data_IF_825560953746
#
_entry.id   IF_825560953746
#
_cell.length_a   1.000
_cell.length_b   1.000
_cell.length_c   1.000
_cell.angle_alpha   90.00
_cell.angle_beta   90.00
_cell.angle_gamma   90.00
#
_symmetry.space_group_name_H-M   'P 1'
#
loop_
_entity.id
_entity.type
_entity.pdbx_description
1 polymer ?
#
# COMPACT_ATOMS: atom_id res chain seq x y z
N UNK A 1 -30.27 -26.02 -25.23
CA UNK A 1 -30.61 -25.25 -24.34
C UNK A 1 -28.79 -25.45 -23.92
N UNK A 2 -28.32 -24.57 -24.55
CA UNK A 2 -26.96 -24.50 -24.53
C UNK A 2 -26.18 -25.05 -22.91
N UNK A 3 -25.67 -25.89 -22.54
CA UNK A 3 -25.11 -25.62 -20.76
C UNK A 3 -24.04 -24.17 -20.95
N UNK A 4 -24.26 -23.16 -20.26
CA UNK A 4 -23.47 -22.14 -20.17
C UNK A 4 -21.93 -22.62 -19.35
N UNK A 5 -21.16 -22.65 -20.27
CA UNK A 5 -19.59 -22.75 -19.90
C UNK A 5 -19.24 -22.60 -18.42
N UNK A 6 -19.29 -23.34 -17.67
CA UNK A 6 -18.56 -23.30 -16.25
C UNK A 6 -17.46 -22.08 -15.97
N UNK A 7 -17.49 -21.42 -14.85
CA UNK A 7 -16.47 -20.27 -14.60
C UNK A 7 -15.70 -21.27 -13.51
N UNK A 8 -14.64 -21.60 -14.16
CA UNK A 8 -14.01 -22.16 -12.82
C UNK A 8 -12.98 -21.74 -11.99
N UNK A 9 -13.02 -21.23 -10.90
CA UNK A 9 -11.35 -20.27 -9.94
C UNK A 9 -11.42 -21.36 -9.27
N UNK A 10 -10.13 -21.02 -9.28
CA UNK A 10 -9.03 -21.76 -7.72
C UNK A 10 -8.36 -20.74 -6.88
N UNK A 11 -9.22 -21.21 -5.89
CA UNK A 11 -8.61 -20.25 -5.04
C UNK A 11 -7.44 -20.74 -3.78
N UNK A 12 -5.93 -20.27 -3.93
CA UNK A 12 -4.87 -21.12 -3.07
C UNK A 12 -4.89 -20.01 -1.63
N UNK A 13 -5.69 -19.09 -1.28
CA UNK A 13 -6.35 -18.49 -0.28
C UNK A 13 -7.19 -19.03 0.63
N UNK A 14 -7.08 -19.82 1.74
CA UNK A 14 -8.05 -20.27 2.44
C UNK A 14 -9.33 -19.32 2.28
N UNK A 15 -10.71 -19.35 2.34
CA UNK A 15 -11.97 -18.77 2.24
C UNK A 15 -12.73 -19.73 3.41
N UNK A 16 -13.87 -18.85 4.04
CA UNK A 16 -14.77 -18.83 4.87
C UNK A 16 -15.67 -19.47 4.04
N UNK A 17 -16.39 -20.42 5.05
CA UNK A 17 -17.88 -20.99 4.22
C UNK A 17 -18.83 -19.56 3.86
N UNK A 18 -19.09 -18.81 4.51
CA UNK A 18 -19.69 -17.37 4.02
C UNK A 18 -18.90 -16.73 2.70
N UNK A 19 -17.49 -16.65 2.81
CA UNK A 19 -16.94 -15.67 1.41
C UNK A 19 -17.21 -16.79 0.31
N UNK A 20 -17.01 -18.44 0.51
CA UNK A 20 -17.18 -18.81 -0.56
C UNK A 20 -18.69 -19.11 -0.91
N UNK A 21 -19.88 -18.92 -0.67
CA UNK A 21 -21.34 -18.80 -0.65
C UNK A 21 -21.56 -17.29 -1.09
N UNK A 22 -20.54 -16.59 -0.63
CA UNK A 22 -20.48 -15.05 -1.06
C UNK A 22 -20.28 -15.36 -2.89
N UNK A 23 -19.26 -16.20 -3.30
CA UNK A 23 -18.59 -15.89 -4.37
C UNK A 23 -19.39 -16.57 -5.48
N UNK A 24 -20.14 -17.82 -4.93
CA UNK A 24 -20.70 -18.72 -5.81
C UNK A 24 -22.60 -18.43 -6.08
N UNK A 25 -23.03 -17.81 -5.10
CA UNK A 25 -24.44 -17.08 -5.39
C UNK A 25 -24.01 -16.34 -6.10
N UNK A 26 -23.01 -15.40 -7.06
CA UNK A 26 -23.41 -14.28 -8.23
C UNK A 26 -24.15 -14.76 -9.64
N UNK A 27 -23.75 -16.38 -9.54
CA UNK A 27 -24.01 -16.69 -11.06
C UNK A 27 -23.88 -18.19 -10.80
N UNK A 28 -24.56 -18.98 -11.05
CA UNK A 28 -24.77 -20.84 -11.14
C UNK A 28 -23.61 -21.19 -11.75
N UNK A 29 -23.10 -20.69 -12.70
CA UNK A 29 -22.26 -21.19 -13.31
C UNK A 29 -20.52 -21.36 -12.58
N UNK A 30 -20.14 -20.36 -11.55
CA UNK A 30 -19.52 -20.56 -11.37
C UNK A 30 -19.15 -21.62 -10.48
N UNK A 31 -18.25 -22.07 -10.22
CA UNK A 31 -16.94 -23.28 -9.38
C UNK A 31 -15.94 -22.64 -8.63
N UNK A 32 -16.22 -22.79 -7.22
CA UNK A 32 -14.90 -22.35 -6.21
C UNK A 32 -14.35 -23.78 -5.89
N UNK A 33 -12.80 -23.57 -6.34
CA UNK A 33 -12.28 -24.45 -5.69
C UNK A 33 -11.03 -24.17 -4.98
N UNK A 34 -11.05 -24.88 -3.79
CA UNK A 34 -10.06 -24.01 -3.01
C UNK A 34 -8.83 -24.88 -2.50
N UNK A 35 -8.04 -24.70 -2.49
CA UNK A 35 -6.32 -25.45 -2.52
C UNK A 35 -5.47 -24.51 -1.02
N UNK A 36 -5.38 -24.54 -0.31
CA UNK A 36 -4.67 -23.89 0.90
C UNK A 36 -2.86 -24.34 0.93
N UNK A 37 -2.58 -24.48 -0.51
CA UNK A 37 -1.25 -24.63 -0.81
C UNK A 37 -0.90 -24.00 -1.87
N UNK A 38 0.31 -22.97 -1.30
CA UNK A 38 0.68 -21.57 -1.67
C UNK A 38 1.88 -22.05 -2.80
N UNK A 39 2.09 -23.75 -2.47
CA UNK A 39 3.00 -23.90 -3.46
C UNK A 39 2.18 -24.73 -4.63
N UNK A 40 2.86 -24.30 -6.34
CA UNK A 40 1.91 -24.23 -7.44
C UNK A 40 2.27 -26.13 -7.88
N UNK A 41 3.28 -26.63 -7.27
CA UNK A 41 3.47 -28.11 -7.69
C UNK A 41 2.84 -29.26 -6.56
N UNK A 42 2.04 -28.83 -5.26
CA UNK A 42 1.08 -29.27 -4.81
C UNK A 42 -0.45 -29.64 -5.33
N UNK A 43 -0.69 -28.63 -6.29
CA UNK A 43 -2.55 -28.34 -6.55
C UNK A 43 -1.84 -29.52 -8.00
N UNK A 44 -3.11 -30.31 -8.07
CA UNK A 44 -3.08 -31.33 -9.49
C UNK A 44 -3.29 -30.45 -10.36
N UNK A 45 -2.56 -31.01 -11.64
CA UNK A 45 -2.28 -30.03 -13.17
C UNK A 45 -3.85 -30.49 -13.40
N UNK A 46 -4.63 -31.66 -13.14
CA UNK A 46 -5.93 -31.57 -14.12
C UNK A 46 -6.67 -30.17 -13.21
N UNK A 47 -6.97 -29.65 -12.28
CA UNK A 47 -7.08 -28.46 -11.49
C UNK A 47 -6.75 -27.16 -12.50
N UNK A 48 -4.87 -27.14 -12.47
CA UNK A 48 -4.77 -26.16 -12.90
C UNK A 48 -5.10 -25.79 -14.58
N UNK A 49 -5.45 -27.07 -15.07
CA UNK A 49 -5.85 -27.04 -16.83
C UNK A 49 -7.09 -26.87 -16.70
N UNK A 50 -8.49 -26.47 -15.87
CA UNK A 50 -8.94 -26.53 -15.84
C UNK A 50 -9.71 -24.77 -15.42
N UNK A 51 -8.81 -24.24 -14.77
CA UNK A 51 -9.43 -23.46 -14.00
C UNK A 51 -9.44 -22.09 -14.92
N UNK A 52 -9.94 -20.93 -14.91
CA UNK A 52 -10.25 -19.74 -15.58
C UNK A 52 -9.86 -18.54 -14.92
N UNK A 53 -9.72 -18.39 -13.45
CA UNK A 53 -9.62 -17.62 -12.59
C UNK A 53 -9.20 -17.64 -11.85
N UNK A 54 -7.78 -17.37 -11.24
CA UNK A 54 -6.74 -17.53 -9.95
C UNK A 54 -7.13 -16.49 -9.14
N UNK A 55 -7.39 -17.02 -7.88
CA UNK A 55 -7.38 -15.83 -6.76
C UNK A 55 -6.59 -16.19 -5.54
N UNK A 56 -5.36 -15.13 -5.60
CA UNK A 56 -4.04 -16.13 -5.23
C UNK A 56 -2.77 -15.46 -3.74
N UNK A 57 -2.55 -15.25 -3.53
CA UNK A 57 -1.17 -14.56 -2.40
C UNK A 57 -0.53 -14.92 -2.89
N UNK A 58 0.44 -13.99 -2.89
CA UNK A 58 1.79 -14.12 -3.10
C UNK A 58 2.81 -14.26 -4.81
N UNK A 59 3.80 -14.20 -4.78
CA UNK A 59 4.69 -14.62 -6.13
C UNK A 59 4.87 -15.97 -6.94
N UNK A 60 4.37 -16.91 -5.98
CA UNK A 60 4.35 -18.37 -6.55
C UNK A 60 3.06 -18.51 -7.36
N UNK A 61 3.58 -18.47 -9.11
CA UNK A 61 2.57 -18.51 -10.08
C UNK A 61 2.53 -19.73 -10.86
N UNK A 62 2.15 -20.25 -11.09
CA UNK A 62 1.88 -21.61 -11.97
C UNK A 62 2.59 -21.67 -13.17
N UNK A 63 2.87 -22.77 -13.45
CA UNK A 63 4.31 -22.32 -14.85
C UNK A 63 2.91 -22.34 -16.20
N UNK A 64 3.17 -21.56 -17.61
CA UNK A 64 2.49 -21.02 -18.26
C UNK A 64 1.97 -22.05 -18.71
N UNK A 65 2.30 -23.16 -19.09
CA UNK A 65 1.96 -24.70 -19.69
C UNK A 65 1.09 -25.72 -19.06
N UNK A 66 0.72 -25.40 -17.65
CA UNK A 66 -0.11 -25.68 -16.86
C UNK A 66 -1.44 -25.36 -16.55
N UNK A 67 -1.62 -23.65 -17.27
CA UNK A 67 -2.92 -23.09 -17.13
C UNK A 67 -3.66 -22.47 -18.49
N UNK A 68 -3.95 -23.59 -19.49
CA UNK A 68 -3.98 -23.02 -20.68
C UNK A 68 -5.16 -22.36 -20.98
N UNK A 69 -6.30 -22.65 -19.83
CA UNK A 69 -7.68 -22.24 -19.98
C UNK A 69 -7.73 -20.26 -19.06
N UNK A 70 -6.56 -20.10 -18.48
CA UNK A 70 -5.85 -19.46 -17.55
C UNK A 70 -6.33 -17.55 -17.83
N UNK A 71 -7.40 -16.65 -17.53
CA UNK A 71 -8.14 -15.17 -18.21
C UNK A 71 -7.53 -14.23 -16.98
N UNK A 72 -7.57 -14.64 -15.68
CA UNK A 72 -7.83 -13.66 -15.03
C UNK A 72 -7.14 -14.26 -13.68
N UNK A 73 -6.27 -13.45 -12.59
CA UNK A 73 -5.51 -13.38 -11.96
C UNK A 73 -5.93 -12.45 -10.83
N UNK A 74 -6.51 -12.78 -9.95
CA UNK A 74 -6.39 -11.77 -8.47
C UNK A 74 -5.67 -11.84 -7.37
N UNK A 75 -4.96 -10.69 -7.27
CA UNK A 75 -3.43 -11.09 -6.08
C UNK A 75 -4.42 -10.43 -4.71
N UNK A 76 -4.35 -10.93 -3.84
CA UNK A 76 -4.82 -10.79 -2.65
C UNK A 76 -4.14 -9.28 -1.77
N UNK A 77 -2.74 -9.27 -2.79
CA UNK A 77 -2.06 -7.84 -2.47
C UNK A 77 -1.80 -6.72 -3.24
N UNK A 78 -1.63 -5.53 -2.36
CA UNK A 78 -1.98 -4.45 -3.49
C UNK A 78 -0.56 -4.30 -4.34
N UNK A 79 1.09 -4.62 -3.66
CA UNK A 79 1.97 -4.67 -4.38
C UNK A 79 2.22 -5.79 -5.27
N UNK A 80 2.45 -5.67 -6.40
CA UNK A 80 2.98 -6.75 -7.26
C UNK A 80 4.27 -6.78 -7.49
N UNK A 81 5.13 -5.82 -7.41
CA UNK A 81 6.83 -6.33 -7.67
C UNK A 81 7.14 -7.50 -7.75
N UNK A 82 6.96 -8.37 -7.13
CA UNK A 82 7.73 -9.42 -6.41
C UNK A 82 6.92 -10.60 -7.75
N UNK A 83 6.46 -10.65 -8.64
CA UNK A 83 5.42 -11.01 -9.78
C UNK A 83 5.29 -10.34 -11.11
N UNK A 84 6.32 -9.09 -11.44
CA UNK A 84 6.28 -8.75 -12.41
C UNK A 84 7.25 -9.54 -13.79
N UNK A 85 8.27 -10.02 -13.15
CA UNK A 85 8.71 -10.97 -14.01
C UNK A 85 8.13 -12.17 -14.00
N UNK A 86 7.61 -12.87 -13.72
CA UNK A 86 6.50 -13.83 -14.00
C UNK A 86 6.18 -14.25 -15.42
N UNK A 87 6.96 -14.83 -16.14
CA UNK A 87 6.41 -15.37 -17.91
C UNK A 87 4.69 -15.79 -17.93
N UNK A 88 4.15 -15.96 -16.99
CA UNK A 88 2.55 -15.92 -16.80
C UNK A 88 2.09 -14.61 -17.08
N UNK A 89 2.29 -13.73 -16.25
CA UNK A 89 2.24 -12.15 -16.50
C UNK A 89 2.29 -11.56 -17.81
N UNK A 90 3.50 -11.93 -18.83
CA UNK A 90 3.42 -11.42 -20.33
C UNK A 90 2.76 -12.11 -21.05
N UNK A 91 1.80 -13.03 -20.69
CA UNK A 91 1.22 -13.96 -21.22
C UNK A 91 -0.04 -12.54 -21.93
N UNK A 92 -0.26 -12.02 -23.01
CA UNK A 92 -1.15 -11.18 -23.80
C UNK A 92 -2.89 -11.21 -23.09
N UNK A 93 -3.33 -12.41 -22.77
CA UNK A 93 -4.20 -13.02 -22.38
C UNK A 93 -4.89 -13.43 -20.91
N UNK A 94 -3.80 -12.85 -20.13
CA UNK A 94 -3.81 -13.25 -18.84
C UNK A 94 -4.23 -11.46 -18.39
N UNK A 95 -5.09 -11.14 -17.19
CA UNK A 95 -5.04 -9.86 -16.50
C UNK A 95 -4.78 -10.50 -15.52
N UNK A 96 -4.42 -9.31 -14.66
CA UNK A 96 -3.95 -9.40 -13.47
C UNK A 96 -4.11 -8.19 -12.91
N UNK A 97 -5.13 -8.43 -11.68
CA UNK A 97 -5.78 -7.61 -10.99
C UNK A 97 -4.83 -7.63 -9.40
N UNK A 98 -4.80 -6.27 -8.61
CA UNK A 98 -4.21 -6.42 -7.47
C UNK A 98 -4.98 -6.13 -6.65
N UNK A 99 -4.79 -6.00 -5.20
CA UNK A 99 -5.80 -5.47 -3.99
C UNK A 99 -5.75 -3.92 -3.64
N UNK A 100 -5.46 -3.40 -4.30
CA UNK A 100 -5.47 -1.95 -4.30
C UNK A 100 -6.77 -1.45 -3.76
N UNK A 101 -6.81 -0.56 -2.51
CA UNK A 101 -8.05 -0.05 -2.30
C UNK A 101 -8.76 -0.79 -1.38
N UNK A 102 -8.36 -2.14 -1.14
CA UNK A 102 -9.25 -3.11 -0.22
C UNK A 102 -8.82 -2.71 1.21
N UNK A 103 -7.52 -2.25 1.33
CA UNK A 103 -7.23 -2.11 2.79
C UNK A 103 -6.52 -0.78 3.28
N UNK A 104 -6.97 0.41 3.09
CA UNK A 104 -7.25 1.45 3.09
C UNK A 104 -7.65 2.10 4.35
N UNK A 105 -8.29 1.79 4.99
CA UNK A 105 -9.21 2.15 6.73
C UNK A 105 -7.61 1.89 7.39
N UNK A 106 -7.18 0.25 7.53
CA UNK A 106 -6.26 0.52 8.33
C UNK A 106 -5.00 0.81 7.78
N UNK A 107 -4.96 1.43 6.73
CA UNK A 107 -3.60 2.13 6.38
C UNK A 107 -3.42 3.60 6.94
N UNK A 108 -4.45 4.12 6.55
CA UNK A 108 -5.22 5.60 6.87
C UNK A 108 -4.76 5.44 8.66
N UNK A 109 -5.45 4.90 9.54
CA UNK A 109 -5.19 4.66 10.33
C UNK A 109 -3.69 4.75 10.94
N UNK A 110 -3.42 3.92 10.32
CA UNK A 110 -1.97 3.70 10.48
C UNK A 110 -0.89 5.11 10.21
N UNK A 111 -0.92 5.57 9.67
CA UNK A 111 -0.39 6.63 9.10
C UNK A 111 -1.02 7.89 10.37
N UNK A 112 -2.45 8.16 9.90
CA UNK A 112 -2.51 9.25 11.60
C UNK A 112 -1.85 8.92 12.53
N UNK A 113 -2.07 7.96 13.28
CA UNK A 113 -1.50 7.33 14.11
C UNK A 113 0.37 7.86 14.28
N UNK A 114 0.26 7.37 13.24
CA UNK A 114 1.96 7.46 13.27
C UNK A 114 2.64 9.30 13.27
N UNK A 115 2.02 10.07 12.47
CA UNK A 115 2.24 11.41 12.45
C UNK A 115 1.70 12.18 13.59
N UNK A 116 0.75 11.49 14.28
CA UNK A 116 0.53 11.92 15.41
C UNK A 116 1.71 11.92 16.68
N UNK A 117 1.64 10.56 16.59
CA UNK A 117 3.02 9.97 17.34
C UNK A 117 4.53 10.80 17.18
N UNK A 118 4.39 11.36 16.20
CA UNK A 118 6.25 11.83 15.49
C UNK A 118 5.36 13.62 16.09
N UNK A 119 4.37 14.19 15.81
CA UNK A 119 4.29 15.88 15.97
C UNK A 119 4.05 15.77 17.68
N UNK A 120 3.90 14.44 18.50
CA UNK A 120 3.62 14.59 20.04
C UNK A 120 4.98 14.36 21.17
N UNK A 121 5.99 13.79 19.60
CA UNK A 121 7.13 13.47 20.48
C UNK A 121 6.95 12.15 21.13
N UNK A 122 6.31 10.91 20.49
CA UNK A 122 6.07 10.45 21.65
C UNK A 122 7.10 9.11 21.50
N UNK A 123 7.98 9.03 20.67
CA UNK A 123 9.12 7.85 20.96
C UNK A 123 10.32 8.68 22.10
N UNK A 124 10.37 10.35 22.45
CA UNK A 124 11.26 10.66 23.85
C UNK A 124 10.05 10.01 24.94
N UNK A 125 8.86 10.62 24.49
CA UNK A 125 8.47 10.11 26.03
C UNK A 125 8.11 8.53 26.73
N UNK A 126 8.25 8.12 25.80
CA UNK A 126 8.00 6.36 25.71
C UNK A 126 9.70 6.06 25.89
N UNK A 127 10.61 6.92 25.55
CA UNK A 127 12.00 6.45 26.19
C UNK A 127 12.26 7.06 27.94
N UNK A 128 11.38 7.94 27.89
CA UNK A 128 11.83 8.36 29.36
C UNK A 128 11.03 7.71 30.26
N UNK A 129 10.09 7.39 30.00
CA UNK A 129 8.63 6.44 30.36
C UNK A 129 9.89 4.72 31.10
N UNK A 130 10.71 4.41 29.89
CA UNK A 130 11.25 3.50 30.18
C UNK A 130 12.50 3.41 30.93
N UNK A 131 12.82 4.83 31.32
CA UNK A 131 14.21 5.20 31.86
C UNK A 131 13.80 5.51 33.16
N UNK A 132 12.84 5.80 33.41
CA UNK A 132 11.40 6.71 34.92
C UNK A 132 12.09 7.25 34.94
N UNK A 133 12.23 8.05 34.26
CA UNK A 133 12.79 9.90 34.39
C UNK A 133 11.54 10.66 34.00
N UNK A 134 11.25 11.80 34.54
CA UNK A 134 10.17 13.03 34.23
C UNK A 134 11.14 14.02 33.86
N UNK A 135 10.50 14.48 32.49
CA UNK A 135 11.19 15.39 31.96
C UNK A 135 10.80 16.88 32.36
N UNK A 136 12.01 17.38 32.94
CA UNK A 136 11.62 19.08 33.74
C UNK A 136 11.44 20.03 32.91
N UNK A 137 12.16 19.66 31.79
CA UNK A 137 11.91 20.98 30.89
C UNK A 137 11.12 20.27 29.77
N UNK A 138 9.75 19.83 29.81
CA UNK A 138 8.85 19.24 29.08
C UNK A 138 7.83 20.07 28.22
N UNK A 139 7.86 21.98 28.80
CA UNK A 139 7.12 22.38 28.30
C UNK A 139 7.79 22.92 27.39
N UNK A 140 9.29 23.04 27.10
CA UNK A 140 9.91 23.74 25.98
C UNK A 140 10.36 22.99 25.09
N UNK A 141 11.09 21.47 25.35
CA UNK A 141 11.47 19.87 24.83
C UNK A 141 10.28 19.29 24.37
N UNK A 142 9.12 19.30 24.80
CA UNK A 142 8.46 18.55 24.38
C UNK A 142 6.96 19.23 24.09
N UNK A 143 7.48 20.44 22.67
CA UNK A 143 6.01 21.10 22.37
C UNK A 143 5.87 20.17 21.23
N UNK A 144 4.52 20.02 21.12
CA UNK A 144 4.20 19.24 19.73
C UNK A 144 4.00 20.05 18.43
N UNK A 145 4.44 19.58 17.92
CA UNK A 145 3.94 20.16 15.82
C UNK A 145 2.37 19.44 15.80
N UNK A 146 1.46 20.30 16.02
CA UNK A 146 0.35 19.95 15.42
C UNK A 146 -0.25 19.83 13.78
N UNK A 147 -0.98 18.63 13.94
CA UNK A 147 -1.58 18.00 12.36
C UNK A 147 -2.38 19.53 11.97
N UNK A 148 -3.14 20.15 12.64
CA UNK A 148 -3.98 21.34 12.57
C UNK A 148 -2.90 22.45 11.97
N UNK A 149 -3.59 23.04 10.80
CA UNK A 149 -2.30 24.02 10.42
C UNK A 149 -1.08 23.98 10.42
N UNK A 150 -0.63 22.62 10.19
CA UNK A 150 0.28 22.04 9.25
C UNK A 150 -0.03 21.41 7.78
N UNK A 151 1.32 21.55 7.30
CA UNK A 151 1.57 21.09 5.67
C UNK A 151 1.61 19.54 5.42
N UNK A 152 1.04 18.82 5.29
CA UNK A 152 1.40 17.58 5.36
C UNK A 152 1.34 17.18 3.23
N UNK A 153 2.72 16.44 3.06
CA UNK A 153 2.71 16.50 1.68
C UNK A 153 2.91 14.89 1.50
N UNK A 154 1.94 14.12 0.71
CA UNK A 154 1.24 12.89 0.21
C UNK A 154 2.20 12.70 -1.06
N UNK A 155 3.07 12.02 -1.16
CA UNK A 155 4.07 11.35 -2.43
C UNK A 155 3.81 10.28 -2.56
N UNK A 156 2.78 10.16 -3.73
CA UNK A 156 2.00 9.31 -4.40
C UNK A 156 -0.16 9.16 -4.10
N UNK A 157 -0.16 9.64 -4.73
CA UNK A 157 -1.71 9.81 -4.33
C UNK A 157 -2.65 8.99 -5.14
N UNK A 158 -2.68 7.62 -4.57
CA UNK A 158 -3.14 6.81 -4.93
C UNK A 158 -3.98 6.10 -4.14
N UNK A 159 -4.31 5.17 -3.54
CA UNK A 159 -5.84 4.82 -3.05
C UNK A 159 -5.67 5.18 -0.98
N UNK A 160 -4.15 4.78 -0.97
CA UNK A 160 -3.99 5.22 0.19
C UNK A 160 -3.64 6.53 0.39
N UNK A 161 -3.13 7.10 -0.26
CA UNK A 161 -2.64 8.61 -0.23
C UNK A 161 -4.34 9.08 0.10
N UNK A 162 -4.99 8.95 -0.78
CA UNK A 162 -6.65 9.37 -1.05
C UNK A 162 -7.74 9.34 0.62
N UNK A 163 -6.73 8.06 1.02
CA UNK A 163 -7.19 8.17 2.02
C UNK A 163 -6.83 9.04 3.41
N UNK A 164 -5.56 9.03 3.29
CA UNK A 164 -4.76 10.04 4.25
C UNK A 164 -5.36 11.24 3.91
N UNK A 165 -5.50 11.66 3.17
CA UNK A 165 -6.05 13.17 2.67
C UNK A 165 -6.89 13.26 3.62
N UNK A 166 -8.22 12.31 3.10
CA UNK A 166 -9.07 12.31 3.84
C UNK A 166 -9.28 12.61 4.74
N UNK A 167 -9.10 11.46 5.55
CA UNK A 167 -8.69 11.77 7.12
C UNK A 167 -7.70 13.18 8.18
N UNK A 168 -7.28 13.65 7.10
CA UNK A 168 -6.07 15.03 7.48
C UNK A 168 -6.97 16.14 7.27
N UNK A 169 -8.41 16.30 6.12
CA UNK A 169 -8.65 17.01 6.14
C UNK A 169 -9.45 17.42 6.95
N UNK A 170 -10.18 16.29 7.98
CA UNK A 170 -11.11 16.41 9.34
C UNK A 170 -10.04 16.98 10.30
N UNK A 171 -8.54 16.43 10.66
CA UNK A 171 -7.88 17.25 11.55
C UNK A 171 -7.03 18.85 10.78
N UNK A 172 -7.54 19.36 10.13
CA UNK A 172 -7.68 20.53 9.24
C UNK A 172 -6.37 21.24 9.04
N UNK A 173 -5.58 19.85 8.69
CA UNK A 173 -3.97 20.39 7.75
C UNK A 173 -4.34 20.38 6.52
N UNK A 174 -3.26 21.46 5.77
CA UNK A 174 -2.86 21.60 4.30
C UNK A 174 -2.38 20.37 3.65
N UNK A 175 -3.11 19.76 2.71
CA UNK A 175 -3.03 18.68 2.07
C UNK A 175 -2.43 18.99 0.69
N UNK A 176 -0.93 18.95 0.50
CA UNK A 176 -0.42 18.77 -0.81
C UNK A 176 0.01 17.24 -1.62
N UNK A 177 -0.20 17.12 -2.18
CA UNK A 177 0.10 15.67 -3.25
C UNK A 177 1.02 15.37 -4.26
N UNK A 178 1.22 14.53 -4.11
CA UNK A 178 2.01 14.64 -5.54
C UNK A 178 1.17 12.87 -6.48
N UNK A 179 1.61 13.07 -7.53
CA UNK A 179 1.35 12.10 -8.42
C UNK A 179 1.34 12.70 -10.17
N UNK A 180 1.66 11.04 -10.99
CA UNK A 180 2.38 10.95 -12.32
C UNK A 180 1.62 12.36 -13.65
N UNK A 181 0.52 11.75 -13.17
CA UNK A 181 -0.91 12.51 -14.14
C UNK A 181 -1.71 13.05 -13.06
N UNK A 182 -1.54 14.51 -13.31
CA UNK A 182 -2.21 15.74 -12.63
C UNK A 182 -3.70 16.12 -13.18
N UNK A 183 -3.47 16.18 -14.37
CA UNK A 183 -4.75 16.53 -15.25
C UNK A 183 -6.05 15.74 -15.14
N UNK A 184 -5.79 14.14 -14.33
CA UNK A 184 -6.87 13.99 -14.13
C UNK A 184 -6.86 13.17 -12.84
N UNK A 185 -7.39 14.24 -11.92
CA UNK A 185 -7.18 13.81 -10.00
C UNK A 185 -8.07 13.15 -9.88
N UNK A 186 -9.32 12.57 -10.45
CA UNK A 186 -9.91 11.63 -9.94
C UNK A 186 -9.50 10.16 -10.07
N UNK A 187 -9.55 9.00 -9.70
CA UNK A 187 -9.47 8.01 -9.07
C UNK A 187 -10.85 6.98 -9.59
N UNK A 188 -10.26 6.10 -10.65
CA UNK A 188 -10.55 5.01 -11.38
C UNK A 188 -10.72 3.58 -10.96
N UNK A 189 -9.48 3.68 -9.41
CA UNK A 189 -9.29 2.20 -9.05
C UNK A 189 -10.46 1.62 -8.15
N UNK A 190 -10.54 0.38 -7.24
CA UNK A 190 -11.65 0.03 -6.30
C UNK A 190 -11.59 1.36 -5.12
N UNK A 191 -12.38 2.05 -4.71
CA UNK A 191 -12.55 2.61 -3.49
C UNK A 191 -13.78 1.75 -2.68
N UNK A 192 -13.64 1.41 -1.91
CA UNK A 192 -14.74 1.25 -0.77
C UNK A 192 -15.38 2.50 -0.83
N UNK A 193 -16.64 2.26 -0.24
CA UNK A 193 -17.91 3.28 0.02
C UNK A 193 -17.40 4.06 1.49
N UNK A 194 -17.25 5.28 1.14
CA UNK A 194 -17.65 6.40 2.19
C UNK A 194 -15.74 6.29 2.83
N UNK A 195 -14.73 6.03 1.55
CA UNK A 195 -13.38 5.73 2.02
C UNK A 195 -12.47 6.70 0.93
N UNK A 196 -11.53 7.12 0.95
CA UNK A 196 -10.76 7.24 0.11
C UNK A 196 -11.29 8.69 -0.55
N UNK A 197 -11.03 8.98 -1.61
CA UNK A 197 -10.58 10.52 -2.14
C UNK A 197 -11.31 10.14 -4.06
N UNK A 198 -12.46 9.46 -4.80
CA UNK A 198 -12.51 9.13 -5.64
C UNK A 198 -12.61 10.79 -6.72
N UNK A 199 -12.99 11.18 -6.36
CA UNK A 199 -13.42 12.73 -7.11
C UNK A 199 -12.43 13.91 -6.95
N UNK A 200 -10.99 13.19 -6.09
CA UNK A 200 -9.87 14.79 -5.66
C UNK A 200 -10.34 15.79 -5.13
N UNK A 201 -11.02 15.85 -3.69
CA UNK A 201 -11.73 17.03 -3.23
C UNK A 201 -10.86 17.10 -1.81
N UNK A 202 -9.67 16.27 -1.58
CA UNK A 202 -9.04 16.38 -0.39
C UNK A 202 -7.76 16.76 -0.42
N UNK A 203 -7.31 17.15 -1.56
CA UNK A 203 -5.79 17.93 -1.16
C UNK A 203 -6.37 19.25 -1.71
N UNK A 204 -4.86 20.29 -1.25
CA UNK A 204 -5.69 21.75 -1.59
C UNK A 204 -4.31 21.83 -2.46
N UNK A 205 -3.53 20.84 -3.05
CA UNK A 205 -2.21 21.70 -4.31
C UNK A 205 -2.17 20.27 -4.91
N UNK A 206 -1.83 19.97 -6.09
CA UNK A 206 -1.62 18.40 -6.94
C UNK A 206 -0.28 19.00 -7.58
N UNK A 207 0.37 18.14 -7.48
CA UNK A 207 2.56 18.18 -7.70
C UNK A 207 2.66 16.93 -8.84
N UNK A 208 2.96 17.26 -9.83
CA UNK A 208 3.85 16.35 -10.79
C UNK A 208 4.78 15.73 -10.06
N UNK A 209 5.48 14.93 -10.08
CA UNK A 209 6.42 14.06 -9.55
C UNK A 209 7.83 15.03 -9.99
N UNK A 210 7.55 15.94 -11.10
CA UNK A 210 9.39 16.35 -11.28
C UNK A 210 9.20 17.68 -10.59
N UNK A 211 8.43 17.94 -9.98
CA UNK A 211 8.06 19.14 -8.37
C UNK A 211 8.17 19.06 -7.13
N UNK A 212 8.47 17.42 -7.05
CA UNK A 212 8.39 17.17 -5.68
C UNK A 212 9.09 17.80 -5.10
N UNK A 213 10.47 18.51 -5.51
CA UNK A 213 11.30 19.34 -4.27
C UNK A 213 11.06 20.59 -3.94
N UNK A 214 9.91 21.05 -4.74
CA UNK A 214 9.29 22.31 -4.55
C UNK A 214 8.09 21.94 -3.64
N UNK A 215 7.17 20.58 -3.56
CA UNK A 215 6.22 20.19 -2.53
C UNK A 215 7.16 20.09 -1.20
N UNK A 216 8.03 19.46 -1.42
CA UNK A 216 8.69 19.18 0.32
C UNK A 216 9.36 19.98 1.41
N UNK A 217 9.64 21.42 0.47
CA UNK A 217 9.97 22.52 0.90
C UNK A 217 8.90 23.17 2.01
N UNK A 218 7.82 22.74 1.72
CA UNK A 218 6.23 23.73 2.05
C UNK A 218 6.22 22.38 3.09
N UNK A 219 6.61 21.47 3.28
CA UNK A 219 6.07 20.31 4.21
C UNK A 219 6.68 19.82 5.62
N UNK A 220 5.31 20.36 6.72
CA UNK A 220 5.86 19.69 7.83
C UNK A 220 5.76 18.56 7.96
N UNK A 221 5.38 17.48 7.40
CA UNK A 221 4.90 16.17 7.45
C UNK A 221 5.32 15.51 6.33
N UNK A 222 5.91 14.80 5.70
CA UNK A 222 5.60 14.05 4.44
C UNK A 222 5.22 12.39 4.81
N UNK A 223 4.53 11.76 3.81
CA UNK A 223 3.96 10.37 4.06
C UNK A 223 4.59 9.96 2.40
N UNK A 224 4.81 8.87 2.41
CA UNK A 224 5.33 8.64 1.09
C UNK A 224 4.46 6.64 0.91
N UNK A 225 3.87 7.23 0.08
CA UNK A 225 2.99 6.46 -0.63
C UNK A 225 2.43 5.70 -1.84
N UNK A 226 4.28 5.85 -2.97
CA UNK A 226 4.62 5.21 -3.91
C UNK A 226 4.57 3.75 -4.46
N UNK A 227 4.33 3.04 -5.20
CA UNK A 227 4.88 1.49 -5.55
C UNK A 227 6.03 1.69 -6.06
N UNK A 228 6.69 0.81 -5.85
CA UNK A 228 8.45 0.39 -5.82
C UNK A 228 8.39 -0.05 -7.48
N UNK A 229 8.89 0.51 -8.21
CA UNK A 229 9.35 0.58 -9.71
C UNK A 229 10.92 1.17 -9.67
N UNK A 230 11.60 0.71 -11.12
CA UNK A 230 13.06 1.58 -11.47
C UNK A 230 13.05 2.93 -11.76
N UNK A 231 11.76 3.69 -11.60
CA UNK A 231 11.62 4.98 -11.66
C UNK A 231 11.93 5.56 -10.09
N UNK A 232 11.40 4.83 -9.35
CA UNK A 232 11.27 5.46 -7.75
C UNK A 232 12.33 4.75 -6.49
N UNK A 233 12.92 3.92 -7.35
CA UNK A 233 14.23 3.27 -6.49
C UNK A 233 15.22 4.33 -5.74
N UNK A 234 15.14 4.28 -4.93
CA UNK A 234 16.51 5.50 -4.26
C UNK A 234 15.51 6.54 -4.39
N UNK A 235 14.44 6.73 -4.72
CA UNK A 235 13.60 8.50 -4.93
C UNK A 235 14.16 9.03 -3.44
N UNK A 236 14.04 9.07 -2.05
CA UNK A 236 14.49 9.67 -1.52
C UNK A 236 16.05 9.27 -0.76
N UNK A 237 16.75 10.19 -1.55
CA UNK A 237 17.85 9.97 -0.87
C UNK A 237 18.75 11.35 -0.50
N UNK A 238 19.86 11.83 -0.34
CA UNK A 238 20.51 12.89 0.14
C UNK A 238 20.07 14.29 -0.09
N UNK A 239 19.80 14.55 -1.61
CA UNK A 239 19.16 15.57 -1.99
C UNK A 239 17.91 15.63 -1.54
N UNK A 240 17.00 14.82 -1.80
CA UNK A 240 15.55 14.84 -1.63
C UNK A 240 15.10 15.02 0.09
N UNK A 241 16.27 14.56 1.29
CA UNK A 241 15.80 14.87 2.35
C UNK A 241 16.55 16.29 2.52
N UNK A 242 17.53 16.66 2.06
CA UNK A 242 18.07 18.35 1.90
C UNK A 242 17.38 19.18 2.00
N UNK A 243 16.42 18.53 0.62
CA UNK A 243 15.48 19.65 0.30
C UNK A 243 13.93 19.74 1.18
N UNK A 244 13.98 18.63 1.67
CA UNK A 244 12.67 18.55 2.72
C UNK A 244 12.92 19.55 3.98
N UNK A 245 11.57 20.07 4.82
CA UNK A 245 11.86 21.38 5.68
C UNK A 245 12.73 20.86 6.53
N UNK A 246 13.38 22.09 7.60
CA UNK A 246 13.75 21.75 8.50
C UNK A 246 12.85 21.27 9.38
N UNK A 247 13.43 20.16 10.32
CA UNK A 247 12.51 20.08 11.66
C UNK A 247 11.14 19.35 11.45
N UNK A 248 11.26 18.82 10.06
CA UNK A 248 10.08 18.21 9.39
C UNK A 248 9.99 16.62 10.23
N UNK A 249 8.89 15.70 9.49
CA UNK A 249 8.66 14.40 9.76
C UNK A 249 8.19 13.51 8.45
N UNK A 250 9.01 12.10 8.39
CA UNK A 250 8.58 11.29 7.06
C UNK A 250 8.23 10.17 8.11
N UNK A 251 7.34 9.98 6.78
CA UNK A 251 6.77 8.19 6.95
C UNK A 251 6.54 7.52 5.89
N UNK A 252 7.37 6.12 6.26
CA UNK A 252 7.63 5.41 4.93
C UNK A 252 6.29 4.25 5.30
N UNK A 253 5.40 4.12 4.10
CA UNK A 253 4.37 3.09 4.50
C UNK A 253 4.00 2.36 3.11
N UNK A 254 5.05 2.31 2.02
CA UNK A 254 4.83 2.00 0.64
C UNK A 254 6.12 0.43 0.96
N UNK A 255 7.44 1.03 -0.05
CA UNK A 255 8.86 0.03 0.35
C UNK A 255 9.72 0.95 0.47
N UNK A 256 10.94 -0.29 1.52
CA UNK A 256 12.06 0.58 1.73
C UNK A 256 12.86 0.78 0.58
N UNK A 257 13.13 -0.30 -0.34
CA UNK A 257 13.93 0.58 -1.59
C UNK A 257 13.44 2.02 -2.22
N UNK A 258 12.55 2.66 -1.89
CA UNK A 258 12.03 3.64 -2.02
C UNK A 258 13.23 4.82 -1.19
N UNK A 259 14.25 4.66 0.08
CA UNK A 259 14.37 5.48 0.38
C UNK A 259 16.12 5.02 0.53
N UNK A 260 17.24 5.49 0.49
CA UNK A 260 18.37 5.39 1.33
C UNK A 260 18.35 5.45 2.56
N UNK A 261 18.43 4.62 3.32
CA UNK A 261 18.82 4.46 4.61
C UNK A 261 20.11 5.40 5.43
N UNK A 262 20.93 5.49 4.93
CA UNK A 262 22.18 5.72 5.22
C UNK A 262 22.04 7.68 4.92
N UNK A 263 20.99 7.81 3.70
CA UNK A 263 20.48 9.42 3.82
C UNK A 263 19.36 9.95 4.82
N UNK A 264 18.81 8.95 5.16
CA UNK A 264 17.67 9.02 6.22
C UNK A 264 18.34 9.16 7.46
N UNK A 265 19.48 7.94 8.47
CA UNK A 265 19.74 8.54 9.15
C UNK A 265 20.75 9.41 9.19
N UNK A 266 21.33 10.37 8.25
CA UNK A 266 22.26 11.34 8.10
C UNK A 266 21.26 12.62 8.27
N UNK A 267 20.06 12.57 7.92
CA UNK A 267 18.70 13.58 8.15
C UNK A 267 18.21 13.48 9.73
N UNK A 268 18.13 12.50 10.07
CA UNK A 268 17.86 12.39 11.77
C UNK A 268 18.51 12.80 12.45
N UNK A 269 20.16 12.16 12.24
CA UNK A 269 21.26 12.68 13.40
C UNK A 269 21.86 14.53 12.93
N UNK A 270 21.36 14.85 11.87
CA UNK A 270 21.97 16.31 11.90
C UNK A 270 20.92 17.09 12.47
N UNK A 271 18.96 16.59 12.18
CA UNK A 271 18.01 17.24 13.06
C UNK A 271 17.56 18.07 11.73
N UNK A 272 17.66 17.63 10.52
CA UNK A 272 16.94 18.07 9.39
C UNK A 272 15.55 17.37 9.20
N UNK A 273 15.49 16.31 9.74
CA UNK A 273 14.78 15.01 10.03
C UNK A 273 14.03 15.23 11.76
N UNK A 274 12.89 16.31 12.19
CA UNK A 274 12.81 15.63 13.67
C UNK A 274 11.99 14.62 13.59
N UNK A 275 11.93 13.72 13.38
CA UNK A 275 12.08 12.45 13.68
C UNK A 275 10.96 11.61 12.05
N UNK A 276 11.02 10.21 12.09
CA UNK A 276 10.55 9.41 10.89
C UNK A 276 9.43 8.23 11.77
N UNK A 277 9.05 7.69 10.61
CA UNK A 277 8.54 6.22 11.01
C UNK A 277 8.22 5.65 9.54
N UNK A 278 9.27 3.84 9.87
CA UNK A 278 9.11 3.13 8.78
C UNK A 278 8.22 2.04 8.85
N UNK A 279 7.38 1.47 8.02
CA UNK A 279 6.92 0.39 8.43
C UNK A 279 7.72 -0.79 7.20
N UNK A 280 8.34 -0.02 6.20
CA UNK A 280 8.58 -1.29 5.39
C UNK A 280 10.76 -0.98 5.19
N UNK A 281 10.92 -1.91 4.59
CA UNK A 281 12.70 -1.96 4.60
C UNK A 281 13.12 -2.48 3.39
N UNK A 282 14.09 -1.83 3.54
CA UNK A 282 15.02 -2.93 2.16
C UNK A 282 15.23 -3.99 2.12
N UNK A 283 15.74 -4.47 2.95
CA UNK A 283 16.01 -5.97 3.85
C UNK A 283 14.94 -6.30 4.78
N UNK A 284 13.89 -7.38 4.63
CA UNK A 284 12.27 -7.80 5.52
C UNK A 284 12.80 -9.11 5.77
N UNK A 285 12.76 -9.74 7.06
CA UNK A 285 12.73 -8.83 7.87
C UNK A 285 13.93 -8.07 8.15
N UNK A 286 14.20 -6.87 8.90
CA UNK A 286 15.06 -5.71 9.24
C UNK A 286 16.35 -6.62 10.23
N UNK A 287 17.29 -6.78 9.59
CA UNK A 287 18.79 -7.07 10.16
C UNK A 287 18.92 -6.68 11.54
N UNK A 288 19.43 -7.71 12.64
CA UNK A 288 19.21 -7.03 14.16
C UNK A 288 20.93 -6.11 14.47
N UNK A 289 21.14 -6.46 13.51
CA UNK A 289 22.55 -5.27 13.51
C UNK A 289 22.50 -3.94 12.46
N UNK A 290 20.71 -3.59 11.85
CA UNK A 290 20.46 -2.59 11.43
C UNK A 290 21.23 -1.13 12.11
N UNK A 291 22.13 0.02 11.51
CA UNK A 291 21.62 1.23 12.59
C UNK A 291 20.49 2.13 12.50
N UNK A 292 19.26 1.71 11.97
CA UNK A 292 17.98 2.22 11.87
C UNK A 292 17.34 1.71 13.74
N UNK A 293 17.92 0.87 13.89
CA UNK A 293 17.01 0.36 15.46
C UNK A 293 17.84 1.12 16.80
N UNK A 294 19.06 1.83 16.72
CA UNK A 294 19.43 2.58 17.15
C UNK A 294 19.01 3.92 17.09
N UNK A 295 18.38 4.87 16.25
CA UNK A 295 17.85 6.02 16.22
C UNK A 295 16.60 6.29 17.07
N UNK A 296 17.03 7.32 18.02
CA UNK A 296 16.11 7.65 19.25
C UNK A 296 14.74 8.23 18.53
N UNK A 297 14.96 9.43 17.54
CA UNK A 297 13.32 9.60 16.93
C UNK A 297 13.08 8.82 15.30
N UNK A 298 13.38 7.82 15.36
CA UNK A 298 12.32 6.55 14.43
C UNK A 298 12.05 5.87 15.13
N UNK A 299 10.39 5.60 14.69
CA UNK A 299 9.25 4.38 14.76
C UNK A 299 9.47 3.36 14.00
N UNK A 300 10.14 2.45 14.39
CA UNK A 300 9.73 0.96 13.63
C UNK A 300 9.06 -0.13 13.85
N UNK A 301 8.00 -0.52 12.43
CA UNK A 301 7.25 -1.44 12.80
C UNK A 301 7.16 -2.64 11.84
N UNK A 302 7.01 -3.43 11.72
CA UNK A 302 7.24 -4.90 11.02
C UNK A 302 6.75 -4.94 10.06
N UNK A 303 6.32 -4.21 8.94
CA UNK A 303 5.69 -4.67 7.49
C UNK A 303 3.80 -4.93 8.33
N UNK A 304 3.32 -3.94 8.82
CA UNK A 304 1.83 -4.51 9.48
C UNK A 304 0.81 -3.43 9.24
N UNK A 305 1.90 -2.37 8.50
CA UNK A 305 0.83 -0.81 8.50
C UNK A 305 -1.22 -1.44 7.58
N UNK A 306 -0.93 -2.38 6.97
CA UNK A 306 -1.88 -2.99 5.98
C UNK A 306 -2.77 -4.08 6.91
N UNK A 307 -2.17 -4.38 7.83
CA UNK A 307 -2.81 -6.18 8.45
C UNK A 307 -4.14 -5.47 9.11
N UNK A 308 -5.35 -6.25 9.24
CA UNK A 308 -6.34 -6.07 9.97
C UNK A 308 -7.32 -7.49 10.59
N UNK A 309 -7.93 -7.75 11.30
CA UNK A 309 -8.95 -8.99 10.96
C UNK A 309 -9.79 -8.92 9.86
N UNK A 310 -10.07 -8.18 9.24
CA UNK A 310 -11.36 -7.99 8.37
C UNK A 310 -10.27 -7.65 6.83
N UNK A 311 -9.01 -7.92 7.08
CA UNK A 311 -7.92 -8.10 5.51
C UNK A 311 -8.99 -8.79 4.64
N UNK A 312 -8.81 -10.22 5.01
CA UNK A 312 -9.69 -10.84 4.13
C UNK A 312 -10.76 -10.50 3.31
N UNK A 313 -11.94 -10.04 3.66
CA UNK A 313 -12.96 -9.75 3.64
C UNK A 313 -12.89 -8.82 2.72
N UNK A 314 -12.76 -7.72 3.16
CA UNK A 314 -11.89 -6.57 2.18
C UNK A 314 -11.44 -6.98 0.69
N UNK A 315 -10.65 -7.71 0.78
CA UNK A 315 -10.16 -8.11 -0.56
C UNK A 315 -11.25 -9.22 -1.33
N UNK A 316 -12.27 -9.67 -0.66
CA UNK A 316 -13.05 -10.32 -1.26
C UNK A 316 -14.35 -9.34 -1.96
N UNK A 317 -14.47 -8.58 -1.19
CA UNK A 317 -15.32 -7.62 -1.34
C UNK A 317 -15.16 -7.15 -2.66
N UNK A 318 -13.59 -6.85 -3.42
CA UNK A 318 -13.17 -6.39 -4.09
C UNK A 318 -12.96 -7.63 -5.18
N UNK A 319 -12.55 -8.65 -5.05
CA UNK A 319 -12.92 -9.79 -6.00
C UNK A 319 -14.18 -10.38 -6.61
N UNK A 320 -15.32 -9.92 -5.45
CA UNK A 320 -16.99 -9.94 -5.82
C UNK A 320 -17.30 -8.89 -6.92
N UNK A 321 -16.66 -7.83 -6.27
CA UNK A 321 -17.17 -6.15 -7.48
C UNK A 321 -16.38 -6.66 -8.65
N UNK A 322 -15.17 -7.26 -8.76
CA UNK A 322 -14.48 -7.29 -9.71
C UNK A 322 -14.96 -9.03 -10.61
N UNK A 323 -15.63 -9.81 -10.15
CA UNK A 323 -16.09 -10.90 -10.84
C UNK A 323 -17.33 -10.49 -11.08
N UNK A 324 -18.29 -9.79 -10.57
CA UNK A 324 -19.37 -9.38 -11.25
C UNK A 324 -19.21 -8.59 -12.61
N UNK A 325 -18.12 -7.79 -12.61
CA UNK A 325 -17.50 -6.66 -13.62
C UNK A 325 -17.12 -8.01 -14.96
N UNK A 326 -16.63 -9.18 -14.70
CA UNK A 326 -15.90 -9.90 -15.25
C UNK A 326 -17.08 -11.10 -15.86
N UNK A 327 -18.15 -11.42 -15.48
CA UNK A 327 -18.78 -11.37 -15.94
C UNK A 327 -20.40 -11.00 -16.94
N UNK A 328 -20.13 -9.52 -16.94
CA UNK A 328 -20.96 -8.60 -17.80
C UNK A 328 -19.45 -8.26 -18.96
N UNK A 329 -18.86 -8.80 -18.78
CA UNK A 329 -17.51 -8.15 -20.27
C UNK A 329 -17.59 -6.76 -19.98
N UNK A 330 -17.08 -6.20 -18.57
CA UNK A 330 -16.91 -5.14 -18.24
C UNK A 330 -15.19 -5.03 -17.91
N UNK A 331 -14.37 -4.13 -18.07
CA UNK A 331 -13.41 -3.28 -17.49
C UNK A 331 -13.38 -3.79 -16.02
N UNK A 332 -12.22 -4.80 -15.29
CA UNK A 332 -12.06 -4.96 -13.91
C UNK A 332 -11.16 -3.81 -13.67
N UNK A 333 -11.71 -3.52 -11.79
CA UNK A 333 -11.18 -2.53 -11.63
C UNK A 333 -9.12 -3.16 -10.94
N UNK A 334 -8.60 -2.22 -10.90
CA UNK A 334 -7.19 -2.48 -10.25
C UNK A 334 -6.46 -3.32 -11.29
N UNK A 335 -6.16 -3.27 -12.63
CA UNK A 335 -5.75 -4.11 -13.66
C UNK A 335 -4.29 -3.73 -13.60
N UNK A 336 -3.36 -4.36 -13.70
CA UNK A 336 -2.15 -4.27 -13.42
C UNK A 336 -1.49 -3.89 -15.01
N UNK A 337 -0.86 -2.67 -14.95
CA UNK A 337 0.34 -2.29 -15.83
C UNK A 337 1.67 -2.79 -16.03
N UNK A 338 1.93 -3.96 -15.95
CA UNK A 338 2.87 -4.48 -16.03
C UNK A 338 4.15 -3.90 -16.67
N UNK A 339 4.25 -3.40 -17.63
CA UNK A 339 5.41 -2.35 -18.10
C UNK A 339 5.69 -1.12 -17.05
N UNK A 340 4.41 -0.66 -16.45
CA UNK A 340 5.02 0.49 -15.46
C UNK A 340 5.04 0.10 -14.24
N UNK A 341 4.72 -1.59 -13.85
CA UNK A 341 4.90 -2.15 -12.45
C UNK A 341 3.93 -1.71 -11.30
N UNK A 342 2.89 -1.51 -11.91
CA UNK A 342 1.59 -1.19 -10.96
C UNK A 342 0.29 -1.31 -11.23
#
# INVERSE_FOLDING_TARGET
MDAKQKIEILSTITLTEEQLNRIQSLDDRIKVEVHKNKEPNKIPDEVWRKTEILLTSGPNLPAVEKVPNLRWIQSSWTGVDKMLDDPLLQQKNVQITNSSGANVSQMGEYVIMTLLMLGHKMPQMIQAQREKRWIEDRISSLQPKELRGSTVGIVGYGSIGREVARQLFAYGATVLASKREVMHPKDTGYTPESLGDPNGNYFHRLYPIEALKGMLEECDFVVLTLPHTKSTECLFDKEMFDNMKPGSYFVNVSRGQLVDDGALIDALNSGRLAGAALDVFTEEPLPSESPLWSQPNLIITPHISAFSPNMLDQVIDLFIENLKRYLLDRPLYNVVNVELGY
#
